data_IF_423932117454
#
_entry.id   IF_423932117454
#
_cell.length_a   1.000
_cell.length_b   1.000
_cell.length_c   1.000
_cell.angle_alpha   90.00
_cell.angle_beta   90.00
_cell.angle_gamma   90.00
#
_symmetry.space_group_name_H-M   'P 1'
#
loop_
_entity.id
_entity.type
_entity.pdbx_description
1 polymer ?
#
# COMPACT_ATOMS: atom_id res chain seq x y z
N UNK A 1 -8.32 13.97 -15.71
CA UNK A 1 -8.30 13.20 -16.91
C UNK A 1 -10.03 12.81 -17.06
N UNK A 2 -9.96 12.11 -18.64
CA UNK A 2 -11.44 12.04 -18.82
C UNK A 2 -11.81 10.61 -18.19
N UNK A 3 -10.84 9.94 -17.05
CA UNK A 3 -11.36 8.76 -16.42
C UNK A 3 -11.75 8.93 -15.01
N UNK A 4 -11.44 10.14 -14.81
CA UNK A 4 -11.37 10.92 -13.35
C UNK A 4 -12.82 11.34 -13.21
N UNK A 5 -13.05 12.10 -14.28
CA UNK A 5 -14.40 12.28 -14.84
C UNK A 5 -15.50 11.17 -14.54
N UNK A 6 -15.52 10.04 -15.36
CA UNK A 6 -15.92 9.77 -15.66
C UNK A 6 -16.37 8.63 -14.18
N UNK A 7 -15.24 7.79 -13.21
CA UNK A 7 -15.58 7.70 -12.20
C UNK A 7 -16.26 8.77 -11.20
N UNK A 8 -16.05 10.00 -11.01
CA UNK A 8 -16.75 11.10 -10.49
C UNK A 8 -18.29 10.72 -10.81
N UNK A 9 -18.80 10.65 -11.82
CA UNK A 9 -20.20 10.73 -12.30
C UNK A 9 -20.63 9.15 -12.02
N UNK A 10 -19.96 8.19 -11.80
CA UNK A 10 -20.76 7.01 -11.57
C UNK A 10 -20.55 5.95 -10.36
N UNK A 11 -19.96 6.79 -8.78
CA UNK A 11 -19.57 6.31 -7.97
C UNK A 11 -19.35 7.95 -7.02
N UNK A 12 -20.45 6.92 -5.56
CA UNK A 12 -20.61 8.40 -4.80
C UNK A 12 -19.23 8.69 -4.15
N UNK A 13 -18.19 7.64 -3.94
CA UNK A 13 -17.20 8.07 -3.43
C UNK A 13 -16.06 7.03 -3.77
N UNK A 14 -15.03 7.23 -4.83
CA UNK A 14 -13.62 6.53 -4.92
C UNK A 14 -12.37 7.08 -3.65
N UNK A 15 -12.24 5.65 -3.04
CA UNK A 15 -11.14 5.73 -2.09
C UNK A 15 -10.11 5.56 -3.15
N UNK A 16 -8.47 5.95 -2.72
CA UNK A 16 -7.13 5.96 -3.60
C UNK A 16 -6.05 5.45 -2.66
N UNK A 17 -5.43 4.53 -3.03
CA UNK A 17 -4.31 4.67 -1.91
C UNK A 17 -2.87 5.22 -2.83
N UNK A 18 -1.95 5.79 -2.79
CA UNK A 18 -0.70 5.97 -3.65
C UNK A 18 -0.12 4.51 -3.49
N UNK A 19 0.14 4.23 -4.87
CA UNK A 19 1.54 3.18 -5.47
C UNK A 19 2.78 3.79 -5.15
N UNK A 20 3.72 3.22 -5.16
CA UNK A 20 4.95 3.49 -5.63
C UNK A 20 5.13 4.53 -7.06
N UNK A 21 4.51 4.44 -8.20
CA UNK A 21 4.12 5.01 -9.45
C UNK A 21 3.97 6.72 -9.15
N UNK A 22 3.40 6.31 -8.13
CA UNK A 22 2.96 7.90 -7.57
C UNK A 22 3.88 9.37 -7.18
N UNK A 23 5.34 8.28 -6.91
CA UNK A 23 6.18 9.10 -6.22
C UNK A 23 7.40 9.25 -7.69
N UNK A 24 6.81 8.42 -8.64
CA UNK A 24 7.78 8.54 -9.76
C UNK A 24 8.15 9.74 -10.55
N UNK A 25 8.82 10.18 -11.17
CA UNK A 25 9.03 11.53 -11.78
C UNK A 25 10.37 12.30 -11.03
N UNK A 26 10.88 12.06 -9.85
CA UNK A 26 11.23 12.45 -8.87
C UNK A 26 10.25 13.04 -7.67
N UNK A 27 9.49 12.60 -7.39
CA UNK A 27 8.76 12.91 -6.02
C UNK A 27 9.40 12.02 -4.99
N UNK A 28 8.93 13.25 -3.87
CA UNK A 28 9.53 13.24 -2.40
C UNK A 28 8.71 12.27 -1.61
N UNK A 29 8.77 10.86 -1.23
CA UNK A 29 8.18 10.29 -0.38
C UNK A 29 7.74 11.59 1.10
N UNK A 30 8.50 11.92 1.69
CA UNK A 30 8.83 12.67 3.25
C UNK A 30 7.66 14.12 2.53
N UNK A 31 7.72 14.60 1.31
CA UNK A 31 7.27 15.78 0.50
C UNK A 31 5.28 16.11 1.64
N UNK A 32 4.88 15.49 1.70
CA UNK A 32 3.20 15.51 2.28
C UNK A 32 3.75 14.48 3.83
N UNK A 33 4.74 14.57 4.41
CA UNK A 33 4.77 13.71 5.48
C UNK A 33 3.84 12.56 5.90
N UNK A 34 3.57 11.70 6.86
CA UNK A 34 3.60 10.54 6.93
C UNK A 34 1.90 10.03 6.68
N UNK A 35 0.75 10.93 6.94
CA UNK A 35 -0.42 10.84 6.74
C UNK A 35 -0.75 11.86 5.80
N UNK A 36 -1.67 11.97 5.06
CA UNK A 36 -2.03 13.02 3.92
C UNK A 36 -3.48 12.54 3.38
N UNK A 37 -4.28 13.26 2.58
CA UNK A 37 -5.26 13.30 1.90
C UNK A 37 -5.03 13.88 0.93
N UNK A 38 -5.63 13.85 -0.27
CA UNK A 38 -4.91 14.65 -1.75
C UNK A 38 -6.74 14.78 -2.26
N UNK A 39 -7.45 15.82 -2.51
CA UNK A 39 -8.67 15.55 -3.38
C UNK A 39 -8.24 15.65 -5.14
N UNK A 40 -8.48 14.98 -5.67
CA UNK A 40 -8.53 14.78 -7.30
C UNK A 40 -10.40 15.83 -8.03
N UNK A 41 -11.22 15.06 -7.03
CA UNK A 41 -12.08 15.66 -7.30
C UNK A 41 -12.92 15.56 -5.90
N UNK A 42 -14.13 16.52 -5.92
CA UNK A 42 -15.29 16.59 -4.83
C UNK A 42 -15.14 15.12 -3.87
N UNK A 43 -15.46 13.75 -5.05
CA UNK A 43 -15.74 12.48 -4.45
C UNK A 43 -15.15 11.62 -4.52
N UNK A 44 -13.40 12.31 -4.89
CA UNK A 44 -12.38 10.98 -5.29
C UNK A 44 -10.95 12.27 -4.69
N UNK A 45 -10.70 10.79 -3.85
CA UNK A 45 -9.76 11.38 -2.86
C UNK A 45 -8.45 10.44 -2.69
N UNK A 46 -6.87 10.85 -2.90
CA UNK A 46 -6.54 9.73 -2.38
C UNK A 46 -6.20 9.91 -0.96
N UNK A 47 -5.69 8.69 -0.56
CA UNK A 47 -5.54 8.45 1.29
C UNK A 47 -4.01 8.11 1.71
N UNK A 48 -2.79 8.47 2.28
CA UNK A 48 -2.06 7.36 2.82
C UNK A 48 -2.03 7.65 4.28
N UNK A 49 -2.23 6.43 5.02
CA UNK A 49 -2.03 6.44 6.35
C UNK A 49 -3.35 7.04 6.95
N UNK A 50 -4.73 6.80 6.52
CA UNK A 50 -5.97 7.35 7.02
C UNK A 50 -7.15 6.26 7.20
N UNK A 51 -7.55 6.44 8.09
CA UNK A 51 -9.04 5.83 8.08
C UNK A 51 -10.12 6.31 7.57
N UNK A 52 -11.14 5.90 6.88
CA UNK A 52 -12.25 6.65 6.23
C UNK A 52 -13.53 5.95 6.50
N UNK A 53 -14.25 5.95 7.51
CA UNK A 53 -15.63 5.43 8.03
C UNK A 53 -16.50 6.00 7.16
N UNK A 54 -17.39 4.86 6.39
CA UNK A 54 -18.08 4.81 5.63
C UNK A 54 -19.58 3.91 6.19
N UNK A 55 -20.27 4.50 6.52
CA UNK A 55 -21.70 3.76 7.16
C UNK A 55 -20.92 2.63 8.41
N UNK A 56 -20.85 1.48 8.40
CA UNK A 56 -20.74 0.21 9.49
C UNK A 56 -18.98 0.36 8.87
N UNK A 57 -18.68 0.61 8.59
CA UNK A 57 -17.12 0.02 7.57
C UNK A 57 -16.15 0.69 7.77
N UNK A 58 -14.86 0.82 8.51
CA UNK A 58 -13.88 1.13 8.58
C UNK A 58 -12.58 0.85 7.29
N UNK A 59 -12.52 1.70 6.25
CA UNK A 59 -11.26 1.66 5.44
C UNK A 59 -10.08 2.14 6.04
N UNK A 60 -9.59 1.53 5.97
CA UNK A 60 -7.74 1.75 6.53
C UNK A 60 -6.76 1.87 4.96
N UNK A 61 -6.55 2.65 5.09
CA UNK A 61 -5.70 3.05 3.39
C UNK A 61 -4.17 3.46 3.62
N UNK A 62 -3.85 2.85 3.19
CA UNK A 62 -2.13 2.91 3.19
C UNK A 62 -1.41 2.37 1.78
N UNK A 63 -0.13 3.03 1.56
CA UNK A 63 0.75 2.21 0.86
C UNK A 63 1.16 1.09 0.99
N UNK A 64 1.77 0.68 2.45
CA UNK A 64 1.73 -0.19 3.22
C UNK A 64 3.58 -0.39 2.36
N UNK A 65 4.39 -0.04 1.38
CA UNK A 65 5.59 -0.79 1.17
C UNK A 65 5.76 -1.90 1.28
N UNK A 66 6.55 -2.56 1.38
CA UNK A 66 6.89 -3.78 1.97
C UNK A 66 8.09 -3.90 2.26
N UNK A 67 8.53 -4.99 3.40
CA UNK A 67 10.12 -5.33 4.17
C UNK A 67 11.11 -5.88 2.96
N UNK A 68 12.23 -5.33 2.65
CA UNK A 68 13.24 -5.83 1.75
C UNK A 68 14.09 -6.83 3.03
N UNK A 69 14.32 -7.49 2.43
CA UNK A 69 15.44 -8.47 3.23
C UNK A 69 16.73 -8.34 2.80
N UNK A 70 17.97 -8.34 4.15
CA UNK A 70 19.06 -8.33 3.51
C UNK A 70 19.88 -8.71 2.82
N UNK A 71 18.80 -10.00 2.53
CA UNK A 71 19.68 -10.73 1.35
C UNK A 71 18.97 -10.48 -0.21
N UNK A 72 17.91 -9.75 -0.06
CA UNK A 72 17.31 -9.35 -1.75
C UNK A 72 17.83 -8.05 -1.94
N UNK A 73 18.37 -7.09 -0.91
CA UNK A 73 18.82 -5.73 -1.12
C UNK A 73 19.74 -5.87 -2.28
N UNK A 74 20.58 -6.61 -2.23
CA UNK A 74 21.58 -6.39 -3.86
C UNK A 74 20.65 -6.20 -5.20
N UNK A 75 19.58 -7.24 -5.35
CA UNK A 75 18.99 -7.21 -6.33
C UNK A 75 17.93 -6.36 -6.64
N UNK A 76 16.66 -6.32 -5.69
CA UNK A 76 16.29 -5.26 -5.59
C UNK A 76 16.38 -3.62 -5.55
N UNK A 77 17.67 -3.31 -4.96
CA UNK A 77 18.21 -1.89 -4.89
C UNK A 77 18.33 -1.62 -6.77
N UNK A 78 19.10 -2.37 -7.56
CA UNK A 78 19.45 -2.74 -9.03
C UNK A 78 17.95 -2.81 -9.87
N UNK A 79 17.41 -3.72 -9.18
CA UNK A 79 15.90 -3.96 -10.20
C UNK A 79 15.14 -3.15 -10.22
N UNK A 80 15.20 -2.69 -8.96
CA UNK A 80 13.72 -1.67 -9.00
C UNK A 80 14.26 -0.06 -9.55
N UNK A 81 12.92 0.22 -10.34
CA UNK A 81 12.92 1.65 -10.61
C UNK A 81 12.85 2.74 -9.51
N UNK A 82 12.33 2.23 -8.49
CA UNK A 82 11.69 3.03 -7.14
C UNK A 82 13.34 3.62 -6.80
N UNK A 83 14.46 2.95 -6.89
CA UNK A 83 15.71 3.64 -6.24
C UNK A 83 16.02 4.62 -7.20
N UNK A 84 15.69 4.31 -8.25
CA UNK A 84 16.42 5.48 -9.55
C UNK A 84 14.52 7.45 -10.13
N UNK A 85 13.77 6.30 -9.70
CA UNK A 85 12.73 7.73 -9.74
C UNK A 85 11.62 8.37 -8.71
N UNK A 86 12.40 8.07 -7.18
CA UNK A 86 12.14 8.43 -6.44
C UNK A 86 12.60 9.39 -5.62
N UNK A 87 11.99 10.25 -4.22
CA UNK A 87 13.07 11.08 -3.37
C UNK A 87 12.93 10.67 -2.43
N UNK A 88 14.08 10.90 -1.60
CA UNK A 88 13.48 10.73 0.32
C UNK A 88 14.39 11.88 0.98
N UNK A 89 13.56 12.93 1.20
CA UNK A 89 13.77 14.35 1.76
C UNK A 89 15.14 15.09 1.10
N UNK A 90 14.98 15.07 -0.46
CA UNK A 90 15.75 15.50 -1.20
C UNK A 90 16.85 15.04 -1.43
N UNK A 91 16.91 13.55 -1.56
CA UNK A 91 17.91 12.80 -1.50
C UNK A 91 17.27 10.80 -2.49
N UNK A 92 18.03 10.77 -2.84
CA UNK A 92 17.55 9.17 -3.61
C UNK A 92 17.01 8.58 -2.70
N UNK A 93 16.13 7.62 -2.90
CA UNK A 93 15.33 6.77 -2.38
C UNK A 93 16.27 5.48 -1.74
N UNK A 94 16.29 4.66 -0.60
CA UNK A 94 17.26 3.93 -0.60
C UNK A 94 16.45 2.52 -0.18
N UNK A 95 16.44 1.28 0.12
CA UNK A 95 16.12 0.28 0.64
C UNK A 95 15.64 0.21 1.79
N UNK A 96 16.81 0.89 2.50
CA UNK A 96 16.67 1.19 4.45
C UNK A 96 15.34 2.37 4.35
N UNK A 97 15.46 3.36 3.67
CA UNK A 97 13.81 4.28 3.25
C UNK A 97 12.46 3.59 3.41
N UNK A 98 12.81 2.50 1.96
CA UNK A 98 11.77 1.56 2.28
C UNK A 98 11.49 0.71 3.10
N UNK A 99 12.17 0.28 3.86
CA UNK A 99 11.69 -0.54 5.00
C UNK A 99 11.23 0.33 6.12
N UNK A 100 12.01 1.80 6.67
CA UNK A 100 11.12 2.66 7.31
C UNK A 100 9.35 2.37 6.65
N UNK A 101 9.71 3.37 5.35
CA UNK A 101 8.36 3.74 5.37
C UNK A 101 7.51 2.46 5.25
N UNK A 102 7.54 1.31 5.19
CA UNK A 102 7.18 0.09 5.55
C UNK A 102 6.53 0.09 6.70
N UNK A 103 7.26 0.24 8.15
CA UNK A 103 7.44 -0.14 9.19
C UNK A 103 6.63 1.31 9.90
N UNK A 104 6.39 1.94 9.20
CA UNK A 104 5.37 3.29 9.46
C UNK A 104 4.03 3.25 9.03
N UNK A 105 4.10 2.48 7.78
CA UNK A 105 2.73 2.40 7.01
C UNK A 105 2.16 0.54 8.04
N UNK A 106 2.84 -0.45 8.28
CA UNK A 106 2.28 -1.17 8.94
C UNK A 106 1.77 -0.76 10.30
N UNK A 107 2.40 0.29 11.68
CA UNK A 107 2.60 0.31 12.48
C UNK A 107 1.23 1.14 12.36
N UNK A 108 0.95 2.27 11.30
CA UNK A 108 -0.87 2.62 11.46
C UNK A 108 -1.66 1.66 10.88
N UNK A 109 -1.67 0.56 10.40
CA UNK A 109 -2.68 -0.34 10.29
C UNK A 109 -2.98 -0.78 11.02
N UNK A 110 -1.59 -1.71 12.50
CA UNK A 110 -1.75 -2.43 13.07
C UNK A 110 -2.98 -1.20 14.18
N UNK A 111 -2.24 -0.59 14.43
CA UNK A 111 -2.88 0.55 14.98
C UNK A 111 -4.18 0.87 14.91
N UNK A 112 -4.65 0.78 13.64
CA UNK A 112 -5.97 1.51 13.05
C UNK A 112 -7.06 0.29 12.98
N UNK A 113 -6.45 -1.02 13.08
CA UNK A 113 -6.92 -2.30 13.23
C UNK A 113 -7.85 -2.52 14.46
N UNK A 114 -7.02 -1.92 15.89
CA UNK A 114 -7.40 -2.64 16.78
C UNK A 114 -8.00 -1.83 17.67
N UNK A 115 -7.70 -0.17 17.15
CA UNK A 115 -8.64 0.68 17.55
C UNK A 115 -10.19 1.36 17.07
N UNK A 116 -10.44 0.20 16.03
CA UNK A 116 -11.16 0.39 15.44
C UNK A 116 -12.51 -0.49 15.86
N UNK A 117 -14.02 0.71 16.25
CA UNK A 117 -14.78 0.09 16.50
C UNK A 117 -16.48 0.01 15.97
N UNK A 118 -15.89 0.10 14.22
CA UNK A 118 -16.51 -0.45 13.12
C UNK A 118 -16.92 -1.87 12.86
N UNK A 119 -18.28 -2.31 12.74
CA UNK A 119 -18.55 -3.30 12.61
C UNK A 119 -17.93 -4.06 11.59
N UNK A 120 -17.41 -3.81 10.45
CA UNK A 120 -16.37 -4.23 9.74
C UNK A 120 -15.11 -3.16 9.53
N UNK A 121 -13.96 -4.03 9.21
CA UNK A 121 -12.69 -3.22 8.92
C UNK A 121 -12.17 -4.12 7.42
N UNK A 122 -12.11 -3.30 6.74
CA UNK A 122 -11.32 -3.09 5.04
C UNK A 122 -9.69 -2.48 4.98
N UNK A 123 -8.93 -3.58 5.03
CA UNK A 123 -7.70 -2.77 4.77
C UNK A 123 -7.46 -2.74 3.55
N UNK A 124 -7.30 -1.33 2.93
CA UNK A 124 -6.56 -1.01 1.57
C UNK A 124 -5.07 -0.79 1.36
N UNK A 125 -4.19 -1.75 0.25
CA UNK A 125 -2.97 -1.24 0.14
C UNK A 125 -2.53 -1.50 -1.09
N UNK A 126 -1.21 -1.11 -1.40
CA UNK A 126 -0.31 -0.63 -2.69
C UNK A 126 0.04 -1.94 -2.76
N UNK A 127 0.62 -2.50 -1.51
CA UNK A 127 1.55 -3.53 -2.01
C UNK A 127 0.59 -4.98 -0.94
N UNK A 128 1.73 -5.65 -1.70
CA UNK A 128 1.16 -7.32 -1.17
C UNK A 128 0.90 -7.57 0.35
N UNK A 129 -0.06 -8.03 0.89
CA UNK A 129 0.16 -8.13 2.41
C UNK A 129 0.80 -9.58 2.78
N UNK A 130 0.96 -10.41 1.90
CA UNK A 130 1.53 -12.21 1.80
C UNK A 130 2.46 -12.91 1.23
N UNK A 131 3.19 -13.26 0.95
CA UNK A 131 3.89 -13.94 0.35
C UNK A 131 2.59 -15.14 -0.50
N UNK A 132 1.91 -15.41 0.07
CA UNK A 132 0.29 -16.56 -0.28
C UNK A 132 0.17 -15.77 -1.75
N UNK A 133 0.08 -14.78 -1.74
CA UNK A 133 -0.89 -13.72 -2.87
C UNK A 133 0.19 -13.43 -4.13
N UNK A 134 1.22 -13.69 -4.03
CA UNK A 134 2.32 -13.06 -5.24
C UNK A 134 2.19 -14.41 -6.01
N UNK A 135 2.00 -13.90 -7.70
CA UNK A 135 1.33 -14.55 -8.47
C UNK A 135 2.50 -16.15 -8.71
N UNK A 136 2.02 -16.81 -9.26
CA UNK A 136 2.85 -18.44 -9.41
C UNK A 136 4.42 -18.16 -10.40
N UNK A 137 3.96 -17.67 -11.13
CA UNK A 137 5.20 -17.11 -11.87
C UNK A 137 6.38 -16.20 -11.55
N UNK A 138 5.85 -15.69 -10.48
CA UNK A 138 7.19 -14.71 -9.64
C UNK A 138 7.54 -14.97 -8.24
N UNK A 139 6.73 -16.19 -7.87
CA UNK A 139 7.24 -17.21 -6.70
C UNK A 139 8.62 -17.68 -6.74
N UNK A 140 9.43 -17.53 -5.96
CA UNK A 140 11.08 -17.39 -6.03
C UNK A 140 11.91 -16.49 -6.02
N UNK A 141 11.28 -14.93 -6.73
CA UNK A 141 12.18 -13.98 -7.36
C UNK A 141 12.58 -13.39 -6.25
N UNK A 142 14.24 -12.75 -6.58
CA UNK A 142 14.40 -12.53 -5.46
C UNK A 142 13.45 -10.24 -5.28
N UNK A 143 13.07 -10.24 -6.35
CA UNK A 143 12.05 -8.94 -5.97
C UNK A 143 10.79 -9.07 -4.91
N UNK A 144 10.69 -10.36 -4.71
CA UNK A 144 9.24 -10.48 -4.13
C UNK A 144 9.17 -9.69 -2.76
N UNK A 145 10.58 -9.40 -2.33
CA UNK A 145 10.41 -8.84 -0.98
C UNK A 145 10.49 -7.20 -1.19
N UNK A 146 10.35 -6.73 -2.20
CA UNK A 146 9.90 -5.33 -2.36
C UNK A 146 8.35 -5.30 -2.85
N UNK A 147 7.95 -6.54 -3.11
CA UNK A 147 6.47 -6.67 -3.75
C UNK A 147 5.35 -7.02 -2.46
N UNK A 148 5.31 -7.86 -1.92
CA UNK A 148 5.01 -8.62 -0.62
C UNK A 148 5.79 -8.48 0.66
N UNK A 149 4.74 -8.32 1.50
CA UNK A 149 5.90 -8.96 2.80
C UNK A 149 4.46 -9.71 3.77
N UNK A 150 5.26 -10.59 4.37
CA UNK A 150 4.20 -11.68 5.38
C UNK A 150 3.64 -11.22 6.49
N UNK A 151 2.58 -11.08 6.48
CA UNK A 151 1.53 -10.64 7.31
C UNK A 151 0.43 -11.53 7.55
N UNK A 152 0.59 -12.73 6.69
CA UNK A 152 -0.79 -14.30 6.37
C UNK A 152 -1.19 -14.29 8.38
N UNK A 153 -0.18 -14.54 8.84
CA UNK A 153 -0.44 -14.73 10.42
C UNK A 153 -1.07 -13.58 11.05
N UNK A 154 -0.88 -12.69 11.04
CA UNK A 154 -1.08 -11.43 11.36
C UNK A 154 -3.02 -11.31 11.07
N UNK A 155 -3.07 -11.74 9.68
CA UNK A 155 -4.52 -11.28 8.75
C UNK A 155 -5.39 -12.19 9.68
N UNK A 156 -4.97 -14.00 9.48
CA UNK A 156 -5.31 -14.85 10.19
C UNK A 156 -6.01 -14.22 11.59
N UNK A 157 -5.12 -14.11 12.44
CA UNK A 157 -5.85 -13.60 13.79
C UNK A 157 -6.42 -12.35 14.42
N UNK A 158 -6.64 -11.37 13.43
CA UNK A 158 -7.07 -9.92 13.45
C UNK A 158 -8.57 -10.33 13.00
N UNK A 159 -9.52 -8.72 13.20
CA UNK A 159 -10.92 -8.61 12.86
C UNK A 159 -10.62 -8.36 11.79
N UNK A 160 -9.79 -8.48 10.91
CA UNK A 160 -9.62 -7.22 9.74
C UNK A 160 -11.14 -8.81 8.55
N UNK A 161 -12.19 -8.18 8.21
CA UNK A 161 -13.08 -8.38 6.98
C UNK A 161 -12.58 -8.89 5.60
N UNK A 162 -11.57 -7.95 5.24
CA UNK A 162 -11.24 -7.59 3.75
C UNK A 162 -10.09 -7.03 3.76
N UNK A 163 -8.89 -8.01 2.94
CA UNK A 163 -7.51 -7.13 2.39
C UNK A 163 -7.22 -7.17 1.15
N UNK A 164 -7.64 -5.47 0.04
CA UNK A 164 -7.54 -4.90 -0.80
C UNK A 164 -6.25 -4.74 -1.11
N UNK A 165 -5.53 -4.90 -2.61
CA UNK A 165 -4.08 -5.16 -2.81
C UNK A 165 -4.02 -4.76 -4.64
N UNK A 166 -2.91 -3.96 -4.55
CA UNK A 166 -2.45 -3.93 -5.88
C UNK A 166 -1.35 -4.27 -6.12
N UNK A 167 -0.53 -3.32 -6.97
CA UNK A 167 0.69 -3.86 -7.27
C UNK A 167 1.58 -5.43 -7.73
N UNK A 168 0.61 -5.77 -7.45
CA UNK A 168 0.90 -7.48 -8.50
C UNK A 168 0.60 -7.53 -10.14
N UNK A 169 -0.30 -6.90 -10.98
CA UNK A 169 -0.65 -6.94 -11.42
C UNK A 169 -1.03 -8.20 -12.29
N UNK A 170 -1.90 -9.02 -11.53
CA UNK A 170 -2.66 -9.98 -11.31
C UNK A 170 -3.94 -9.88 -10.67
N UNK A 171 -5.03 -11.09 -10.67
CA UNK A 171 -6.05 -10.48 -10.31
C UNK A 171 -6.03 -11.89 -9.35
N UNK A 172 -5.86 -11.82 -8.47
CA UNK A 172 -5.88 -12.97 -6.72
C UNK A 172 -7.25 -12.73 -6.40
N UNK A 173 -7.94 -13.61 -5.56
CA UNK A 173 -8.65 -14.08 -4.65
C UNK A 173 -8.53 -15.18 -3.64
N UNK A 174 -8.24 -15.06 -2.92
CA UNK A 174 -8.16 -16.22 -2.10
C UNK A 174 -8.68 -15.86 -0.61
N UNK A 175 -9.15 -16.87 0.50
CA UNK A 175 -8.75 -16.74 1.83
C UNK A 175 -7.63 -17.33 2.61
N UNK A 176 -7.40 -16.27 3.51
CA UNK A 176 -5.86 -16.14 4.34
C UNK A 176 -6.67 -17.18 5.87
N UNK A 177 -6.47 -18.38 6.44
CA UNK A 177 -6.88 -18.72 7.68
C UNK A 177 -5.77 -18.98 8.23
#
# INVERSE_FOLDING_TARGET
TRFWKWASEHYKQVLIVPGNHEFYGQGDVLARGDSWSHEIRKNIHYYQNKVVRIDNTDFILSTLWSHITPRDEYFVSRGMNDFRQIQYGGRRFTTEDYNIEHEKCLSFIKKSVEESDAEHVVVVTHHLPTMEVVAPEHKGSYLNSAFATELGNYIANSRIDAWIFGHSHTNINTVID
#
